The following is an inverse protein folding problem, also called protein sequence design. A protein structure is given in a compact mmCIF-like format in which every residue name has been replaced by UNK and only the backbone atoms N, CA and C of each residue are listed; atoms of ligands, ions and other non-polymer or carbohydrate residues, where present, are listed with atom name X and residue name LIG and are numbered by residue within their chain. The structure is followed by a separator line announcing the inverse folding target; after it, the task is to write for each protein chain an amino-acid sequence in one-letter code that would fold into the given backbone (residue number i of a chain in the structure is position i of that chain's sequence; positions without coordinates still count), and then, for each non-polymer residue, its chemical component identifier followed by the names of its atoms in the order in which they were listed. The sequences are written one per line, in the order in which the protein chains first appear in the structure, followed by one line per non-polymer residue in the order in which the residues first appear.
data_IF_165069044853
#
_entry.id   IF_165069044853
#
_cell.length_a   1.000
_cell.length_b   1.000
_cell.length_c   1.000
_cell.angle_alpha   90.00
_cell.angle_beta   90.00
_cell.angle_gamma   90.00
#
_symmetry.space_group_name_H-M   'P 1'
#
loop_
_entity.id
_entity.type
_entity.pdbx_description
1 polymer ?
#
# COMPACT_ATOMS: atom_id res chain seq x y z
N UNK A 1 15.56 4.77 0.76
CA UNK A 1 16.39 3.96 0.01
C UNK A 1 17.44 5.20 -0.95
N UNK A 2 18.50 3.97 -0.67
CA UNK A 2 20.18 4.97 -1.07
C UNK A 2 20.24 3.95 -2.35
N UNK A 3 20.38 4.82 -3.36
CA UNK A 3 20.35 4.60 -4.98
C UNK A 3 21.83 3.13 -5.15
N UNK A 4 22.35 2.15 -5.88
CA UNK A 4 23.22 1.68 -6.22
C UNK A 4 24.56 2.00 -6.13
N UNK A 5 24.41 3.41 -6.71
CA UNK A 5 25.66 4.24 -6.51
C UNK A 5 26.08 4.85 -5.45
N UNK A 6 25.38 4.56 -4.33
CA UNK A 6 25.64 5.31 -2.77
C UNK A 6 25.18 6.71 -2.67
N UNK A 7 24.96 7.16 -4.14
CA UNK A 7 25.13 9.06 -4.28
C UNK A 7 23.71 9.61 -3.75
N UNK A 8 22.93 9.11 -3.81
CA UNK A 8 21.37 9.60 -3.65
C UNK A 8 20.49 8.90 -2.49
N UNK A 9 19.86 9.17 -1.56
CA UNK A 9 18.90 9.02 -0.48
C UNK A 9 17.82 9.78 -0.71
N UNK A 10 16.47 8.91 -0.89
CA UNK A 10 14.95 9.01 -0.84
C UNK A 10 14.79 8.75 0.18
N UNK A 11 14.06 9.46 1.32
CA UNK A 11 13.32 9.15 2.27
C UNK A 11 12.05 9.94 2.35
N UNK A 12 11.06 8.63 2.54
CA UNK A 12 9.55 8.91 2.15
C UNK A 12 8.86 8.73 3.81
N UNK A 13 7.96 9.73 3.91
CA UNK A 13 7.51 10.31 4.72
C UNK A 13 5.80 10.02 4.94
N UNK A 14 5.78 8.72 4.87
CA UNK A 14 3.95 8.25 4.47
C UNK A 14 3.19 8.97 5.12
N UNK A 15 2.79 9.20 6.40
CA UNK A 15 1.43 10.13 6.88
C UNK A 15 1.27 10.90 5.68
N UNK A 16 2.31 11.49 6.02
CA UNK A 16 2.32 12.83 5.13
C UNK A 16 2.45 13.23 3.78
N UNK A 17 2.85 12.04 3.01
CA UNK A 17 2.77 11.88 1.86
C UNK A 17 3.71 12.91 0.67
N UNK A 18 4.65 12.92 1.71
CA UNK A 18 6.19 13.67 1.81
C UNK A 18 7.27 12.65 1.27
N UNK A 19 8.12 12.76 0.30
CA UNK A 19 9.96 12.34 -0.13
C UNK A 19 10.78 13.46 -0.22
N UNK A 20 11.70 13.17 1.17
CA UNK A 20 12.86 14.31 1.38
C UNK A 20 13.98 13.69 0.46
N UNK A 21 14.56 13.99 -1.07
CA UNK A 21 15.49 13.63 -2.00
C UNK A 21 16.95 14.59 -1.24
N UNK A 22 17.70 13.86 -0.76
CA UNK A 22 18.95 13.80 -0.22
C UNK A 22 20.29 13.75 -1.38
N UNK A 23 21.04 14.60 -1.53
CA UNK A 23 22.63 14.45 -2.27
C UNK A 23 23.60 13.92 -1.41
N UNK A 24 23.80 12.63 -1.55
CA UNK A 24 24.93 12.05 -0.36
C UNK A 24 26.05 12.42 -0.69
N UNK A 25 26.46 12.94 -1.84
CA UNK A 25 27.40 13.80 -2.22
C UNK A 25 27.90 14.74 -1.65
N UNK A 26 27.49 15.56 -1.55
CA UNK A 26 27.12 17.50 -0.89
C UNK A 26 26.40 16.67 0.51
N UNK A 27 25.56 16.08 0.84
CA UNK A 27 25.08 15.84 2.01
C UNK A 27 24.30 16.85 2.21
N UNK A 28 23.19 17.35 1.17
CA UNK A 28 22.56 18.22 1.53
C UNK A 28 20.79 17.69 1.07
N UNK A 29 19.79 17.92 1.73
CA UNK A 29 18.77 18.06 1.10
C UNK A 29 18.51 18.59 -0.58
N UNK A 30 17.89 18.27 -1.47
CA UNK A 30 17.53 18.39 -2.64
C UNK A 30 16.44 19.12 -3.02
N UNK A 31 15.28 18.81 -2.30
CA UNK A 31 14.07 19.41 -2.69
C UNK A 31 12.53 18.19 -1.73
N UNK A 32 11.71 18.52 -1.35
CA UNK A 32 10.90 17.62 -0.39
C UNK A 32 9.92 17.24 -1.64
N UNK A 33 9.64 16.49 -2.29
CA UNK A 33 8.46 16.11 -3.19
C UNK A 33 7.21 16.04 -2.51
N UNK A 34 6.08 16.37 -3.04
CA UNK A 34 4.15 15.89 -2.63
C UNK A 34 4.29 14.45 -3.36
N UNK A 35 4.99 13.66 -2.87
CA UNK A 35 4.30 12.50 -3.55
C UNK A 35 3.05 11.31 -3.54
N UNK A 36 2.14 12.27 -2.55
CA UNK A 36 0.93 11.78 -2.19
C UNK A 36 0.56 10.60 -0.96
N UNK A 37 -0.43 10.76 -0.23
CA UNK A 37 -0.69 10.00 1.12
C UNK A 37 -0.35 8.94 1.21
N UNK A 38 -0.07 8.40 2.49
CA UNK A 38 0.48 6.85 2.33
C UNK A 38 1.57 6.46 1.19
N UNK A 39 2.65 7.34 0.95
CA UNK A 39 3.75 6.98 0.21
C UNK A 39 5.03 5.81 0.92
N UNK A 40 5.11 4.72 0.78
CA UNK A 40 5.38 3.89 1.50
C UNK A 40 7.10 3.76 0.85
N UNK A 41 7.81 2.82 -0.20
CA UNK A 41 8.92 2.66 -0.10
C UNK A 41 9.40 3.38 -1.68
N UNK A 42 10.56 3.99 -1.41
CA UNK A 42 11.19 4.30 -3.16
C UNK A 42 11.73 3.12 -3.26
N UNK A 43 12.24 2.99 -4.78
CA UNK A 43 13.66 1.97 -5.38
C UNK A 43 13.61 2.46 -6.26
N UNK A 44 15.21 2.19 -7.15
CA UNK A 44 15.63 2.94 -8.05
C UNK A 44 16.09 1.88 -8.91
N UNK A 45 16.07 2.37 -10.41
CA UNK A 45 16.43 1.47 -11.76
C UNK A 45 17.12 2.89 -12.60
N UNK A 46 18.25 1.73 -13.23
CA UNK A 46 18.30 2.82 -14.72
C UNK A 46 18.45 2.47 -15.78
N UNK A 47 17.25 3.19 -16.44
CA UNK A 47 17.07 2.63 -18.07
C UNK A 47 17.65 3.51 -18.73
N UNK A 48 18.24 2.98 -19.74
CA UNK A 48 18.79 3.68 -21.21
C UNK A 48 19.85 4.74 -20.23
N UNK A 49 20.50 4.33 -19.20
CA UNK A 49 21.53 5.37 -18.95
C UNK A 49 20.55 6.49 -18.03
N UNK A 50 19.25 6.41 -17.89
CA UNK A 50 18.69 7.33 -17.10
C UNK A 50 18.41 6.88 -15.90
N UNK A 51 18.74 7.35 -14.62
CA UNK A 51 18.42 7.25 -13.83
C UNK A 51 16.93 7.56 -13.25
N UNK A 52 15.97 6.51 -12.59
CA UNK A 52 14.45 6.67 -12.49
C UNK A 52 14.68 6.09 -11.04
N UNK A 53 13.42 6.92 -10.18
CA UNK A 53 13.13 6.26 -8.79
C UNK A 53 11.76 6.03 -8.39
N UNK A 54 10.68 4.86 -7.79
CA UNK A 54 10.32 4.18 -7.90
C UNK A 54 9.34 4.72 -6.58
N UNK A 55 8.19 5.26 -6.54
CA UNK A 55 7.86 5.47 -4.78
C UNK A 55 6.04 4.77 -4.89
N UNK A 56 5.81 4.15 -4.80
CA UNK A 56 4.87 3.49 -4.16
C UNK A 56 3.41 4.17 -3.23
N UNK A 57 2.90 4.54 -3.70
CA UNK A 57 1.74 5.47 -3.04
C UNK A 57 0.36 4.59 -2.96
N UNK A 58 0.38 4.11 -2.02
CA UNK A 58 -1.12 3.37 -0.87
C UNK A 58 -1.97 4.24 -1.22
N UNK A 59 -2.24 5.32 -1.09
CA UNK A 59 -3.74 6.05 -1.42
C UNK A 59 -4.16 6.25 -2.58
N UNK A 60 -3.56 6.22 -3.42
CA UNK A 60 -4.07 6.03 -4.86
C UNK A 60 -3.68 4.90 -5.46
N UNK A 61 -3.21 3.95 -5.16
CA UNK A 61 -3.23 2.23 -5.26
C UNK A 61 -2.00 2.38 -7.09
N UNK A 62 -1.46 3.26 -6.87
CA UNK A 62 -0.07 3.56 -7.64
C UNK A 62 1.19 3.41 -7.44
N UNK A 63 1.81 3.50 -8.71
CA UNK A 63 3.58 3.92 -8.08
C UNK A 63 3.40 5.15 -8.87
N UNK A 64 4.45 5.99 -8.64
CA UNK A 64 5.28 7.23 -9.01
C UNK A 64 6.33 6.88 -9.55
N UNK A 65 6.25 7.76 -10.89
CA UNK A 65 8.10 7.53 -11.61
C UNK A 65 8.38 8.76 -11.58
N UNK A 66 9.55 9.17 -11.27
CA UNK A 66 10.61 10.01 -11.46
C UNK A 66 11.54 10.20 -12.27
N UNK A 67 12.43 11.12 -12.51
CA UNK A 67 13.47 10.83 -12.95
C UNK A 67 14.38 12.16 -12.36
N UNK A 68 15.58 11.37 -11.93
CA UNK A 68 16.52 12.48 -11.67
C UNK A 68 18.14 11.91 -12.15
N UNK A 69 18.04 12.87 -13.29
CA UNK A 69 19.60 13.11 -13.79
C UNK A 69 20.88 12.79 -13.18
N UNK A 70 21.24 13.45 -12.10
CA UNK A 70 22.17 13.74 -11.12
C UNK A 70 21.64 13.91 -9.53
N UNK A 71 22.31 13.85 -8.70
CA UNK A 71 22.52 13.31 -7.53
C UNK A 71 21.85 15.04 -6.49
N UNK A 72 22.36 16.04 -6.94
CA UNK A 72 21.98 17.23 -7.07
C UNK A 72 21.25 18.33 -7.29
N UNK A 73 20.02 17.45 -8.82
CA UNK A 73 18.91 17.61 -9.35
C UNK A 73 17.56 17.19 -8.74
N UNK A 74 16.73 17.90 -8.60
CA UNK A 74 15.44 18.07 -8.22
C UNK A 74 14.63 16.83 -9.46
N UNK A 75 14.02 15.95 -9.23
CA UNK A 75 13.84 14.59 -9.46
C UNK A 75 12.11 15.29 -10.63
N UNK A 76 12.31 15.46 -11.64
CA UNK A 76 10.88 15.56 -12.07
C UNK A 76 9.89 13.60 -12.40
N UNK A 77 8.09 14.43 -12.05
CA UNK A 77 7.57 13.35 -12.46
C UNK A 77 7.67 12.93 -13.34
N UNK A 78 7.83 11.96 -14.19
CA UNK A 78 7.17 10.98 -15.71
C UNK A 78 6.18 10.75 -15.63
N UNK A 79 4.94 9.72 -14.46
CA UNK A 79 4.25 8.97 -14.72
C UNK A 79 3.67 8.52 -13.42
N UNK A 80 2.48 8.13 -13.47
CA UNK A 80 2.12 6.84 -12.24
C UNK A 80 1.91 5.72 -13.16
N UNK A 81 2.14 4.50 -12.36
CA UNK A 81 1.63 3.49 -12.90
C UNK A 81 0.96 2.60 -11.94
N UNK A 82 -0.45 2.57 -12.01
CA UNK A 82 -1.77 1.63 -11.62
C UNK A 82 -0.70 0.32 -11.40
N UNK A 83 -1.48 -0.34 -9.51
CA UNK A 83 -0.93 -1.39 -9.54
C UNK A 83 -2.29 -2.69 -9.54
N UNK A 84 -2.44 -3.47 -9.88
CA UNK A 84 -3.00 -4.31 -9.84
C UNK A 84 -4.09 -4.61 -8.79
N UNK A 85 -3.05 -4.40 -7.13
CA UNK A 85 -4.10 -4.87 -5.92
C UNK A 85 -4.19 -3.31 -5.45
N UNK A 86 -4.47 -3.45 -4.49
CA UNK A 86 -4.50 -2.59 -2.91
C UNK A 86 -3.41 -2.80 -2.23
N UNK A 87 -3.38 -0.36 -2.01
CA UNK A 87 -2.13 -0.80 -0.92
C UNK A 87 -0.71 -1.00 -1.39
N UNK A 88 -0.22 -0.96 -2.37
CA UNK A 88 1.24 -0.66 -3.00
C UNK A 88 1.73 -0.30 -1.69
N UNK A 89 3.29 -1.25 -1.10
CA UNK A 89 3.62 -0.90 -0.06
C UNK A 89 5.53 -1.14 -0.09
N UNK A 90 5.76 -2.99 -0.35
CA UNK A 90 7.31 -2.68 -0.55
C UNK A 90 7.61 -2.75 -2.04
N UNK A 91 8.48 -2.31 -2.47
CA UNK A 91 9.14 -2.05 -3.85
C UNK A 91 10.77 -2.34 -4.06
N UNK A 92 10.82 -3.25 -4.59
CA UNK A 92 12.48 -3.97 -4.60
C UNK A 92 12.69 -4.08 -6.54
N UNK A 93 13.72 -3.88 -6.99
CA UNK A 93 14.48 -3.98 -8.64
C UNK A 93 15.01 -5.43 -8.35
N UNK A 94 15.03 -6.02 -9.51
CA UNK A 94 15.90 -6.74 -10.50
C UNK A 94 17.39 -6.24 -10.47
N UNK A 95 18.53 -6.91 -9.99
CA UNK A 95 19.73 -6.18 -10.06
C UNK A 95 20.37 -5.98 -11.37
N UNK A 96 19.52 -6.40 -12.91
CA UNK A 96 19.73 -5.96 -14.21
C UNK A 96 18.84 -4.91 -14.54
N UNK A 97 18.16 -4.35 -13.71
CA UNK A 97 16.98 -2.80 -13.60
C UNK A 97 15.65 -3.54 -14.64
N UNK A 98 15.72 -4.61 -15.24
CA UNK A 98 14.61 -4.72 -15.95
C UNK A 98 12.82 -5.23 -15.42
N UNK A 99 13.46 -5.58 -14.31
CA UNK A 99 11.98 -5.64 -13.56
C UNK A 99 12.15 -5.16 -11.97
N UNK A 100 11.11 -4.31 -11.32
CA UNK A 100 10.05 -4.15 -10.64
C UNK A 100 9.47 -4.50 -9.91
N UNK A 101 9.52 -5.17 -8.68
CA UNK A 101 8.49 -5.65 -7.93
C UNK A 101 7.79 -4.94 -7.10
N UNK A 102 6.15 -4.92 -7.17
CA UNK A 102 5.38 -4.04 -5.83
C UNK A 102 4.66 -5.31 -5.33
N UNK A 103 4.73 -5.03 -3.54
CA UNK A 103 4.21 -5.65 -2.65
C UNK A 103 2.64 -5.23 -2.27
N UNK A 104 1.21 -5.55 -2.93
CA UNK A 104 0.17 -4.84 -2.38
C UNK A 104 -0.51 -5.49 -1.35
N UNK A 105 -0.21 -4.95 -0.18
CA UNK A 105 -0.29 -5.31 1.21
C UNK A 105 -1.88 -5.54 1.35
N UNK A 106 -2.39 -5.06 0.71
CA UNK A 106 -3.70 -5.63 0.94
C UNK A 106 -4.92 -5.99 -0.01
N UNK A 107 -3.85 -6.87 -1.09
CA UNK A 107 -4.33 -7.96 -2.29
C UNK A 107 -3.86 -9.12 -2.05
N UNK A 108 -2.45 -9.14 -1.07
CA UNK A 108 -1.84 -10.74 -1.30
C UNK A 108 -1.56 -10.22 -2.23
N UNK A 109 -1.15 -10.03 -2.93
CA UNK A 109 0.07 -10.26 -3.88
C UNK A 109 1.03 -9.46 -4.52
N UNK A 110 1.80 -9.28 -5.02
CA UNK A 110 2.79 -8.96 -5.82
C UNK A 110 3.13 -8.86 -6.80
N UNK A 111 3.16 -7.64 -7.68
CA UNK A 111 2.92 -6.86 -9.16
C UNK A 111 4.31 -7.41 -9.48
N UNK A 112 4.74 -7.54 -10.87
CA UNK A 112 6.26 -8.20 -11.43
C UNK A 112 5.52 -6.76 -12.82
N UNK A 113 6.88 -5.86 -12.75
CA UNK A 113 6.70 -4.81 -13.87
C UNK A 113 7.82 -4.68 -14.68
N UNK A 114 7.63 -4.20 -15.80
CA UNK A 114 8.94 -4.32 -16.96
C UNK A 114 9.08 -2.72 -16.74
N UNK A 115 10.56 -2.37 -16.27
CA UNK A 115 10.78 -1.16 -16.38
C UNK A 115 10.74 -0.36 -17.92
N UNK A 116 11.31 -1.51 -18.69
CA UNK A 116 11.51 -0.67 -20.04
C UNK A 116 10.04 -0.40 -20.54
N UNK A 117 9.28 -0.93 -20.77
CA UNK A 117 7.69 -0.41 -20.93
C UNK A 117 7.20 -0.22 -19.76
N UNK A 118 7.07 0.06 -18.76
CA UNK A 118 6.52 0.93 -17.12
C UNK A 118 5.36 0.39 -17.28
N UNK A 119 5.23 -0.83 -17.00
CA UNK A 119 3.73 -1.41 -17.21
C UNK A 119 3.61 -2.63 -16.23
N UNK A 120 3.04 -3.52 -15.66
CA UNK A 120 2.46 -4.50 -14.73
C UNK A 120 2.24 -5.53 -15.87
N UNK A 121 3.09 -6.65 -15.79
CA UNK A 121 3.35 -7.81 -17.09
C UNK A 121 3.22 -9.35 -16.45
N UNK A 122 2.42 -9.21 -14.96
CA UNK A 122 2.09 -10.34 -14.09
C UNK A 122 1.95 -9.69 -12.89
N UNK A 123 1.14 -10.51 -12.42
CA UNK A 123 0.34 -10.86 -10.75
C UNK A 123 1.15 -11.85 -9.83
N UNK A 124 1.73 -11.78 -8.68
CA UNK A 124 1.90 -13.22 -7.91
C UNK A 124 1.14 -13.37 -7.14
N UNK A 125 0.51 -14.21 -6.59
CA UNK A 125 -0.55 -14.34 -5.33
C UNK A 125 0.41 -14.59 -3.95
N UNK A 126 0.61 -13.98 -2.97
CA UNK A 126 1.31 -14.15 -1.68
C UNK A 126 1.10 -14.35 -0.57
N UNK A 127 1.94 -14.83 0.76
CA UNK A 127 1.22 -14.96 1.72
C UNK A 127 0.21 -13.21 2.24
N UNK A 128 -0.13 -13.33 3.76
CA UNK A 128 -1.25 -12.34 3.88
C UNK A 128 -0.46 -11.17 4.69
N UNK A 129 -0.66 -9.57 3.93
CA UNK A 129 -0.22 -8.17 4.11
C UNK A 129 1.19 -8.08 3.94
N UNK A 130 1.84 -8.59 3.03
CA UNK A 130 3.08 -8.34 2.32
C UNK A 130 3.50 -7.01 2.92
N UNK A 131 4.51 -6.39 3.38
CA UNK A 131 4.49 -4.88 3.41
C UNK A 131 6.18 -5.14 2.87
N UNK A 132 7.05 -5.74 2.79
CA UNK A 132 8.34 -5.93 2.42
C UNK A 132 8.70 -7.00 1.50
N UNK A 133 9.72 -6.80 1.05
CA UNK A 133 10.31 -8.10 -0.20
C UNK A 133 11.70 -7.72 -0.69
N UNK A 134 12.24 -8.92 -1.06
CA UNK A 134 13.88 -8.70 -0.80
C UNK A 134 13.79 -9.49 -2.29
N UNK A 135 14.53 -9.34 -3.43
CA UNK A 135 14.98 -9.80 -4.59
C UNK A 135 16.89 -10.73 -4.72
N UNK A 136 16.34 -12.00 -4.41
CA UNK A 136 17.87 -12.24 -4.26
C UNK A 136 18.35 -13.05 -5.30
N UNK A 137 19.49 -12.07 -6.32
CA UNK A 137 19.73 -12.96 -7.59
C UNK A 137 20.13 -14.91 -7.37
N UNK A 138 19.74 -15.38 -8.44
CA UNK A 138 20.30 -16.86 -7.95
C UNK A 138 19.70 -17.65 -7.18
N UNK A 139 19.30 -17.29 -6.06
CA UNK A 139 18.66 -17.98 -4.77
C UNK A 139 18.47 -19.10 -5.07
N UNK A 140 17.87 -19.49 -6.27
CA UNK A 140 17.60 -21.11 -6.93
C UNK A 140 18.27 -21.32 -8.00
N UNK A 141 19.65 -21.83 -8.36
CA UNK A 141 20.38 -22.12 -9.31
C UNK A 141 19.53 -22.76 -9.95
N UNK A 142 19.69 -22.46 -11.62
CA UNK A 142 19.22 -22.98 -12.66
C UNK A 142 19.65 -24.86 -12.80
N UNK A 143 20.75 -25.11 -12.58
CA UNK A 143 21.09 -25.96 -12.20
C UNK A 143 20.69 -27.35 -11.12
N UNK A 144 19.61 -26.40 -9.99
CA UNK A 144 19.64 -27.20 -8.96
C UNK A 144 18.04 -27.82 -9.58
N UNK A 145 17.99 -29.09 -8.88
CA UNK A 145 16.84 -30.70 -9.12
C UNK A 145 15.81 -29.85 -8.35
N UNK A 146 15.82 -28.66 -7.11
CA UNK A 146 14.95 -28.69 -6.63
C UNK A 146 14.19 -27.30 -6.49
N UNK A 147 13.20 -27.40 -6.10
CA UNK A 147 12.22 -25.74 -7.03
C UNK A 147 13.01 -24.63 -6.14
N UNK A 148 13.49 -24.88 -4.73
CA UNK A 148 14.14 -23.96 -3.69
C UNK A 148 12.49 -23.09 -2.94
N UNK A 149 11.67 -24.09 -3.28
CA UNK A 149 10.80 -24.11 -1.85
C UNK A 149 10.32 -25.27 -1.10
N UNK A 150 11.21 -26.07 -0.73
CA UNK A 150 11.08 -26.53 -0.21
C UNK A 150 10.74 -26.71 1.39
N UNK A 151 11.70 -25.73 1.96
CA UNK A 151 11.52 -25.16 3.73
C UNK A 151 10.28 -24.02 3.47
N UNK A 152 9.79 -24.20 2.32
CA UNK A 152 8.53 -22.44 3.19
C UNK A 152 7.62 -22.85 3.20
N UNK A 153 6.58 -22.53 3.94
CA UNK A 153 5.39 -22.90 4.33
C UNK A 153 4.32 -21.90 3.15
N UNK A 154 3.45 -22.48 3.62
CA UNK A 154 1.89 -22.09 3.15
C UNK A 154 1.16 -20.50 3.59
N UNK A 155 1.91 -20.54 5.01
CA UNK A 155 1.15 -19.74 6.04
C UNK A 155 0.02 -18.26 5.08
N UNK A 156 -0.71 -18.06 5.12
CA UNK A 156 -1.76 -17.16 4.48
C UNK A 156 -1.74 -17.02 3.06
N UNK A 157 -1.55 -18.18 2.28
CA UNK A 157 -1.26 -18.00 1.12
C UNK A 157 -2.89 -18.87 0.65
N UNK A 158 -3.32 -17.40 -0.80
CA UNK A 158 -4.50 -18.10 -0.90
C UNK A 158 -5.64 -18.10 -0.02
N UNK A 159 -5.56 -17.36 1.17
CA UNK A 159 -6.52 -17.28 2.06
C UNK A 159 -7.53 -15.83 1.92
N UNK A 160 -8.68 -16.05 1.65
CA UNK A 160 -9.78 -15.07 1.13
C UNK A 160 -9.68 -13.71 1.32
N UNK A 161 -9.55 -12.92 1.21
CA UNK A 161 -8.99 -11.22 1.11
C UNK A 161 -10.13 -10.41 0.05
N UNK A 162 -11.07 -9.37 1.00
CA UNK A 162 -11.76 -8.55 0.11
C UNK A 162 -11.49 -7.08 0.96
N UNK A 163 -11.69 -6.34 -0.37
CA UNK A 163 -11.56 -4.77 -0.44
C UNK A 163 -12.82 -4.51 -0.74
N UNK A 164 -12.95 -2.85 0.45
CA UNK A 164 -14.04 -2.08 0.03
C UNK A 164 -13.85 -0.91 -0.12
N UNK A 165 -13.35 -0.02 -0.60
CA UNK A 165 -13.52 1.61 -0.86
C UNK A 165 -14.76 2.10 -0.85
N UNK A 166 -15.40 2.42 0.38
CA UNK A 166 -16.33 3.35 0.51
C UNK A 166 -16.47 4.68 1.05
N UNK A 167 -17.00 5.98 0.23
CA UNK A 167 -17.56 7.16 0.66
C UNK A 167 -17.87 6.71 2.34
N UNK A 168 -17.41 7.99 2.99
CA UNK A 168 -17.91 8.23 4.47
C UNK A 168 -19.54 8.89 4.49
N UNK A 169 -20.56 8.37 5.13
CA UNK A 169 -21.85 8.96 4.79
C UNK A 169 -22.09 10.73 5.24
N UNK A 170 -22.82 11.13 4.90
CA UNK A 170 -22.87 12.68 4.60
C UNK A 170 -21.31 13.21 4.05
N UNK A 171 -20.74 13.00 3.38
CA UNK A 171 -19.29 13.53 2.85
C UNK A 171 -18.74 13.23 1.80
N UNK A 172 -18.18 13.80 0.57
CA UNK A 172 -17.68 13.03 -0.71
C UNK A 172 -16.25 13.51 -0.82
N UNK A 173 -16.16 13.75 0.17
CA UNK A 173 -13.95 14.44 0.52
C UNK A 173 -13.72 13.02 1.36
N UNK A 174 -14.61 12.42 1.90
CA UNK A 174 -14.09 11.63 3.13
C UNK A 174 -14.26 9.88 2.57
N UNK A 175 -13.05 9.38 2.22
CA UNK A 175 -13.37 8.08 2.21
C UNK A 175 -12.43 7.01 2.96
N UNK A 176 -12.95 5.68 2.67
CA UNK A 176 -12.58 4.65 3.99
C UNK A 176 -12.45 3.26 2.92
N UNK A 177 -11.30 2.44 3.27
CA UNK A 177 -10.83 1.35 2.54
C UNK A 177 -11.39 0.50 4.04
N UNK A 178 -11.90 -0.70 3.48
CA UNK A 178 -12.28 -1.82 4.42
C UNK A 178 -11.49 -2.82 3.87
N UNK A 179 -10.26 -3.45 4.96
CA UNK A 179 -9.66 -4.84 4.02
C UNK A 179 -10.34 -5.55 5.23
N UNK A 180 -11.04 -7.08 4.73
CA UNK A 180 -11.67 -8.12 5.41
C UNK A 180 -10.19 -9.42 4.89
N UNK A 181 -10.53 -10.24 6.09
CA UNK A 181 -8.98 -10.91 5.84
C UNK A 181 -9.39 -12.45 6.40
N UNK A 182 -9.52 -13.64 5.64
CA UNK A 182 -10.10 -14.98 6.44
C UNK A 182 -8.64 -14.89 7.64
N UNK A 183 -8.85 -15.39 8.95
CA UNK A 183 -7.94 -16.30 9.74
C UNK A 183 -8.71 -17.30 9.96
N UNK A 184 -7.82 -18.09 10.78
CA UNK A 184 -8.30 -19.34 11.32
C UNK A 184 -9.77 -19.15 12.37
N UNK A 185 -10.85 -19.20 12.34
CA UNK A 185 -11.73 -19.16 13.17
C UNK A 185 -12.05 -18.07 13.25
N UNK A 186 -11.58 -17.22 12.40
CA UNK A 186 -12.45 -15.50 12.67
C UNK A 186 -12.14 -14.27 11.87
N UNK A 187 -12.45 -13.20 11.08
CA UNK A 187 -11.98 -12.51 10.10
C UNK A 187 -11.40 -11.31 10.85
N UNK A 188 -10.60 -11.03 10.12
CA UNK A 188 -9.14 -9.77 10.56
C UNK A 188 -10.33 -8.49 9.63
N UNK A 189 -10.85 -7.34 10.11
CA UNK A 189 -11.53 -6.04 9.34
C UNK A 189 -10.50 -5.39 9.94
N UNK A 190 -9.83 -4.51 8.99
CA UNK A 190 -9.11 -3.34 8.97
C UNK A 190 -9.52 -2.49 8.20
N UNK A 191 -9.22 -0.94 8.99
CA UNK A 191 -9.96 0.00 8.36
C UNK A 191 -8.90 1.04 7.91
N UNK A 192 -9.05 1.88 7.24
CA UNK A 192 -7.96 2.84 6.62
C UNK A 192 -8.88 4.05 6.17
N UNK A 193 -9.07 5.42 7.27
CA UNK A 193 -9.88 6.41 6.65
C UNK A 193 -8.79 7.41 5.61
N UNK A 194 -9.85 8.51 5.08
CA UNK A 194 -8.88 9.56 4.82
C UNK A 194 -9.80 10.30 4.77
N UNK A 195 -8.77 11.94 4.81
CA UNK A 195 -9.77 13.27 4.96
C UNK A 195 -11.07 13.13 5.97
N UNK A 196 -10.99 12.04 7.26
CA UNK A 196 -11.71 12.65 8.25
C UNK A 196 -11.78 13.46 9.06
N UNK A 197 -12.90 13.56 9.77
CA UNK A 197 -12.94 15.71 10.64
C UNK A 197 -12.31 14.92 11.50
N UNK A 198 -11.34 15.91 12.34
CA UNK A 198 -10.44 15.19 13.25
C UNK A 198 -11.31 15.29 14.67
N UNK A 199 -10.95 14.73 15.50
CA UNK A 199 -11.41 14.67 17.22
C UNK A 199 -12.73 14.14 16.74
N UNK A 200 -13.50 13.69 15.87
CA UNK A 200 -14.93 12.79 15.47
C UNK A 200 -14.66 11.18 16.18
N UNK A 201 -15.53 11.07 16.41
CA UNK A 201 -15.36 9.79 16.64
C UNK A 201 -16.39 8.77 15.77
N UNK A 202 -16.14 7.75 14.94
CA UNK A 202 -17.24 7.17 13.83
C UNK A 202 -16.99 5.85 14.78
N UNK A 203 -18.31 5.12 13.47
CA UNK A 203 -18.50 3.75 13.92
C UNK A 203 -18.58 3.01 12.28
N UNK A 204 -17.94 2.10 12.10
CA UNK A 204 -18.26 0.95 10.60
C UNK A 204 -19.76 0.37 11.59
N UNK A 205 -20.30 0.22 10.36
CA UNK A 205 -21.38 -1.12 10.48
C UNK A 205 -21.44 -1.58 9.23
N UNK A 206 -21.93 -2.50 9.10
CA UNK A 206 -23.36 -3.77 8.28
C UNK A 206 -24.33 -4.21 8.58
N UNK A 207 -24.53 -4.70 7.83
CA UNK A 207 -25.94 -5.40 8.00
C UNK A 207 -25.84 -6.69 8.58
N UNK A 208 -25.65 -7.42 9.38
CA UNK A 208 -25.97 -8.72 9.89
C UNK A 208 -26.77 -10.05 9.30
N UNK A 209 -26.99 -11.19 8.67
CA UNK A 209 -27.42 -11.87 7.80
C UNK A 209 -28.11 -12.77 8.99
N UNK A 210 -28.35 -12.77 10.27
CA UNK A 210 -28.43 -13.94 11.42
C UNK A 210 -29.54 -13.04 12.09
N UNK A 211 -30.26 -11.53 12.05
CA UNK A 211 -30.43 -11.23 12.60
C UNK A 211 -32.44 -11.25 11.62
N UNK A 212 -33.25 -11.83 12.06
CA UNK A 212 -34.29 -12.06 10.94
C UNK A 212 -35.05 -11.15 10.43
N UNK A 213 -35.36 -10.90 9.13
CA UNK A 213 -36.41 -10.26 8.04
C UNK A 213 -35.83 -8.92 7.95
N UNK A 214 -35.32 -8.58 9.12
CA UNK A 214 -34.96 -6.86 8.39
C UNK A 214 -33.12 -7.27 9.29
N UNK A 215 -32.25 -7.48 7.62
CA UNK A 215 -30.62 -6.94 8.06
C UNK A 215 -30.34 -5.75 9.47
N UNK A 216 -30.47 -6.41 10.50
CA UNK A 216 -29.82 -5.51 11.83
C UNK A 216 -28.31 -4.87 11.68
N UNK A 217 -28.36 -3.48 10.86
CA UNK A 217 -27.24 -2.95 11.04
C UNK A 217 -26.51 -3.12 13.12
N UNK A 218 -25.18 -4.13 12.58
CA UNK A 218 -24.50 -4.14 13.73
C UNK A 218 -23.20 -3.57 13.68
N UNK A 219 -22.44 -2.89 14.87
CA UNK A 219 -21.31 -2.29 14.75
C UNK A 219 -20.34 -3.06 14.89
N UNK A 220 -19.18 -2.74 13.42
CA UNK A 220 -18.10 -3.42 13.03
C UNK A 220 -17.14 -2.88 14.39
N UNK A 221 -16.70 -1.62 14.79
CA UNK A 221 -15.41 -0.98 15.58
C UNK A 221 -16.46 0.04 15.67
N UNK A 222 -15.77 1.42 16.57
CA UNK A 222 -16.46 2.46 16.72
C UNK A 222 -14.27 3.00 17.28
N UNK A 223 -14.23 4.34 16.63
CA UNK A 223 -13.25 4.28 16.79
C UNK A 223 -12.86 5.90 16.45
N UNK A 224 -11.83 7.05 16.97
CA UNK A 224 -11.95 8.33 16.84
C UNK A 224 -10.52 8.96 16.13
N UNK A 225 -10.49 9.73 15.28
CA UNK A 225 -10.13 10.21 14.28
C UNK A 225 -9.03 11.35 14.82
N UNK A 226 -7.93 10.83 15.12
CA UNK A 226 -6.81 12.08 15.61
C UNK A 226 -5.87 12.34 15.04
N UNK A 227 -5.09 11.55 14.24
CA UNK A 227 -3.88 12.17 13.54
C UNK A 227 -4.13 12.95 12.27
N UNK A 228 -3.75 14.60 12.78
CA UNK A 228 -4.07 15.17 11.23
C UNK A 228 -3.02 15.11 9.92
N UNK A 229 -3.69 15.90 9.19
CA UNK A 229 -3.01 15.66 7.59
C UNK A 229 -2.48 17.12 7.99
N UNK A 230 -1.11 16.94 7.65
CA UNK A 230 -0.36 18.38 7.43
C UNK A 230 -0.45 19.33 6.28
N UNK A 231 -1.30 20.57 6.76
CA UNK A 231 -1.37 21.75 5.37
C UNK A 231 -3.35 21.23 5.52
N UNK A 232 -3.60 20.40 5.70
CA UNK A 232 -5.05 20.56 5.97
C UNK A 232 -6.04 20.32 6.92
N UNK A 233 -6.60 21.48 7.39
CA UNK A 233 -6.92 22.18 8.69
C UNK A 233 -8.47 21.27 9.29
N UNK A 234 -8.36 20.71 10.11
CA UNK A 234 -9.94 20.06 10.07
C UNK A 234 -9.55 18.78 9.93
N UNK A 235 -8.57 18.15 9.06
CA UNK A 235 -8.68 16.92 8.36
C UNK A 235 -7.35 15.80 8.96
N UNK A 236 -8.07 14.30 9.07
CA UNK A 236 -6.96 13.50 9.34
C UNK A 236 -6.89 12.48 8.43
N UNK A 237 -5.79 12.01 7.77
CA UNK A 237 -5.54 10.62 7.42
C UNK A 237 -5.43 9.45 8.69
N UNK A 238 -6.20 8.15 8.73
CA UNK A 238 -6.60 7.46 9.69
C UNK A 238 -5.45 6.52 10.09
N UNK A 239 -5.57 6.18 11.47
CA UNK A 239 -5.10 5.44 12.35
C UNK A 239 -5.34 3.55 11.76
N UNK A 240 -4.63 3.06 11.61
CA UNK A 240 -5.08 1.64 11.34
C UNK A 240 -6.21 1.34 12.14
N UNK A 241 -7.38 0.75 11.90
CA UNK A 241 -8.67 0.47 12.76
C UNK A 241 -8.75 -0.97 12.55
N UNK A 242 -8.16 -2.09 13.53
CA UNK A 242 -8.84 -3.26 13.65
C UNK A 242 -9.73 -3.66 14.18
N UNK A 243 -10.50 -4.63 14.01
CA UNK A 243 -11.54 -5.73 14.71
C UNK A 243 -11.50 -7.12 13.92
N UNK A 244 -11.74 -8.22 14.99
CA UNK A 244 -11.70 -9.32 14.94
C UNK A 244 -13.00 -10.33 15.27
N UNK A 245 -13.66 -10.34 14.17
CA UNK A 245 -14.92 -11.04 14.11
C UNK A 245 -15.33 -12.01 13.06
N UNK A 246 -16.03 -13.36 13.04
CA UNK A 246 -16.51 -13.61 11.92
C UNK A 246 -17.41 -13.18 10.37
N UNK A 247 -16.97 -12.22 10.13
CA UNK A 247 -17.11 -11.43 8.94
C UNK A 247 -17.93 -11.74 7.96
N UNK A 248 -17.22 -12.93 7.33
CA UNK A 248 -17.73 -13.97 6.32
C UNK A 248 -18.78 -14.10 6.55
N UNK A 249 -19.06 -15.04 7.63
CA UNK A 249 -20.65 -15.82 7.89
C UNK A 249 -21.44 -14.69 8.73
N UNK A 250 -21.19 -14.05 9.00
CA UNK A 250 -22.38 -13.43 9.63
C UNK A 250 -22.73 -11.95 8.68
N UNK A 251 -21.61 -11.23 8.04
CA UNK A 251 -22.02 -9.96 7.70
C UNK A 251 -21.69 -9.85 6.10
N UNK A 252 -22.76 -8.69 5.81
CA UNK A 252 -22.66 -8.50 4.02
C UNK A 252 -21.53 -7.31 3.88
N UNK A 253 -20.94 -7.75 2.81
CA UNK A 253 -19.66 -6.75 2.79
C UNK A 253 -20.26 -5.67 1.95
N UNK A 254 -21.24 -5.94 1.14
CA UNK A 254 -21.71 -4.85 0.16
C UNK A 254 -22.34 -3.57 1.21
N UNK A 255 -22.97 -4.16 2.20
CA UNK A 255 -23.55 -3.05 3.40
C UNK A 255 -23.12 -2.37 3.98
N UNK A 256 -21.11 -2.30 3.92
CA UNK A 256 -20.53 -1.70 4.73
C UNK A 256 -20.60 -0.46 4.64
N UNK A 257 -21.14 0.41 5.91
CA UNK A 257 -21.05 1.67 6.22
C UNK A 257 -20.18 2.40 6.91
N UNK A 258 -19.51 3.59 7.14
CA UNK A 258 -19.24 4.59 8.54
C UNK A 258 -19.70 5.91 8.07
N UNK A 259 -20.12 5.31 9.69
CA UNK A 259 -20.96 7.50 9.95
C UNK A 259 -20.08 7.69 11.21
N UNK A 260 -20.88 9.07 11.87
CA UNK A 260 -20.57 9.78 13.23
C UNK A 260 -21.25 8.33 14.40
N UNK A 261 -20.55 8.40 14.97
CA UNK A 261 -21.14 7.77 16.11
C UNK A 261 -21.43 8.37 17.53
#
# INVERSE_FOLDING_TARGET
MVSADGSRLWAVHKMIGKTSIIDLETRKAVTILETGLESNHPNFAIINGITLGFITVAASNETKVYQQDSPSSIPFFIKSIQVTGIDPHGTWGSPDDRFMYWANEHSDTVDVVDTSTMSVISTLAVGQESQALVYVNGAVPLSSKTTGMENLGRQGLGKRVENRLISVTNTTKATMIFTIRELEGVDKVQIIGRSLKINQTYIATAACKGYGAGEARLSIVKFKATVPIPGELGYVVAPQVLSLLPFFDNYDIDSLELGLA
#
